data_IF_297303540728
#
_entry.id   IF_297303540728
#
_cell.length_a   1.000
_cell.length_b   1.000
_cell.length_c   1.000
_cell.angle_alpha   90.00
_cell.angle_beta   90.00
_cell.angle_gamma   90.00
#
_symmetry.space_group_name_H-M   'P 1'
#
loop_
_entity.id
_entity.type
_entity.pdbx_description
1 polymer ?
#
# COMPACT_ATOMS: atom_id res chain seq x y z
N UNK A 1 -22.74 3.09 8.87
CA UNK A 1 -22.10 4.00 9.92
C UNK A 1 -22.41 3.23 11.33
N UNK A 2 -23.95 2.82 11.11
CA UNK A 2 -25.23 2.67 12.48
C UNK A 2 -24.51 0.92 12.82
N UNK A 3 -23.92 0.18 11.85
CA UNK A 3 -23.76 -1.16 11.83
C UNK A 3 -22.26 -1.46 12.21
N UNK A 4 -21.58 -0.44 12.43
CA UNK A 4 -20.40 -0.71 12.71
C UNK A 4 -20.09 -0.26 14.39
N UNK A 5 -20.14 -1.49 15.26
CA UNK A 5 -19.88 -1.59 16.43
C UNK A 5 -18.69 -0.61 17.38
N UNK A 6 -17.56 -0.86 16.22
CA UNK A 6 -16.48 -0.61 17.34
C UNK A 6 -15.94 0.57 16.38
N UNK A 7 -15.76 2.16 16.84
CA UNK A 7 -15.34 2.95 16.10
C UNK A 7 -13.82 3.04 17.30
N UNK A 8 -12.91 2.43 16.71
CA UNK A 8 -11.93 2.60 16.90
C UNK A 8 -11.17 3.65 16.38
N UNK A 9 -10.55 4.81 17.17
CA UNK A 9 -10.09 6.11 16.78
C UNK A 9 -9.05 6.12 15.91
N UNK A 10 -8.73 6.82 14.74
CA UNK A 10 -7.61 6.79 14.20
C UNK A 10 -7.86 6.68 12.57
N UNK A 11 -7.11 7.16 11.74
CA UNK A 11 -6.99 6.66 10.31
C UNK A 11 -7.03 5.51 9.74
N UNK A 12 -6.12 4.55 10.24
CA UNK A 12 -5.93 3.01 10.07
C UNK A 12 -5.69 2.04 10.58
N UNK A 13 -5.32 0.99 10.57
CA UNK A 13 -4.38 -0.43 10.76
C UNK A 13 -3.65 -0.73 10.33
N UNK A 14 -2.26 -0.89 11.24
CA UNK A 14 -0.96 -1.93 10.53
C UNK A 14 -1.28 -3.37 11.35
N UNK A 15 -0.75 -4.20 10.79
CA UNK A 15 -0.37 -5.24 11.26
C UNK A 15 1.20 -5.57 11.61
N UNK A 16 1.20 -6.90 12.54
CA UNK A 16 2.66 -6.88 13.32
C UNK A 16 2.94 -7.93 12.87
N UNK A 17 3.95 -8.98 12.09
CA UNK A 17 3.87 -10.65 11.78
C UNK A 17 3.47 -11.20 12.04
N UNK A 18 3.26 -11.11 14.05
CA UNK A 18 2.90 -12.20 14.65
C UNK A 18 1.14 -12.16 14.92
N UNK A 19 0.81 -10.69 14.14
CA UNK A 19 -0.92 -10.75 14.60
C UNK A 19 -1.55 -11.88 13.56
N UNK A 20 -0.68 -12.42 12.58
CA UNK A 20 -1.61 -13.73 11.53
C UNK A 20 -2.76 -13.53 11.33
N UNK A 21 -2.70 -12.09 10.78
CA UNK A 21 -3.68 -11.29 9.90
C UNK A 21 -3.45 -11.92 8.39
N UNK A 22 -4.50 -11.50 7.56
CA UNK A 22 -4.58 -11.82 6.19
C UNK A 22 -4.55 -10.54 5.40
N UNK A 23 -4.40 -9.53 6.35
CA UNK A 23 -4.13 -8.02 5.67
C UNK A 23 -2.81 -7.56 6.51
N UNK A 24 -2.10 -6.64 5.74
CA UNK A 24 -0.98 -5.86 5.88
C UNK A 24 -1.34 -4.58 6.81
N UNK A 25 -2.48 -3.97 6.04
CA UNK A 25 -2.83 -2.53 6.74
C UNK A 25 -4.29 -2.90 6.54
N UNK A 26 -5.17 -1.56 6.74
CA UNK A 26 -6.39 -1.02 6.75
C UNK A 26 -6.55 0.77 6.55
N UNK A 27 -7.10 0.95 5.83
CA UNK A 27 -7.05 2.63 5.93
C UNK A 27 -8.54 3.14 6.14
N UNK A 28 -9.08 4.19 7.08
CA UNK A 28 -9.79 4.14 7.46
C UNK A 28 -10.10 5.44 6.36
N UNK A 29 -10.33 5.12 4.93
CA UNK A 29 -10.79 6.39 4.45
C UNK A 29 -11.94 7.50 4.78
N UNK A 30 -13.13 7.19 4.55
CA UNK A 30 -14.03 7.73 5.25
C UNK A 30 -13.45 8.96 6.50
N UNK A 31 -12.62 8.24 6.98
CA UNK A 31 -12.53 8.67 8.63
C UNK A 31 -11.54 10.39 8.45
N UNK A 32 -10.43 9.96 7.27
CA UNK A 32 -9.35 10.77 6.68
C UNK A 32 -10.04 11.94 6.01
N UNK A 33 -11.26 11.90 4.99
CA UNK A 33 -11.47 12.24 3.91
C UNK A 33 -13.47 12.63 4.01
N UNK A 34 -14.13 13.36 4.32
CA UNK A 34 -15.22 13.50 4.30
C UNK A 34 -16.14 13.57 2.85
N UNK A 35 -15.22 13.77 1.74
CA UNK A 35 -15.81 13.54 0.89
C UNK A 35 -15.46 12.48 -0.29
N UNK A 36 -15.38 10.94 0.68
CA UNK A 36 -15.10 9.82 -0.24
C UNK A 36 -15.69 8.86 -0.12
N UNK A 37 -17.21 8.85 0.47
CA UNK A 37 -18.13 8.21 1.00
C UNK A 37 -19.60 9.09 2.04
N UNK A 38 -20.36 8.91 1.44
CA UNK A 38 -21.70 9.38 2.10
C UNK A 38 -21.70 9.46 3.48
N UNK A 39 -22.38 9.99 4.57
CA UNK A 39 -22.17 10.23 5.80
C UNK A 39 -22.93 8.97 6.31
N UNK A 40 -23.68 8.50 6.17
CA UNK A 40 -24.12 6.95 6.45
C UNK A 40 -23.32 6.03 6.17
N UNK A 41 -22.35 5.87 5.60
CA UNK A 41 -21.03 4.35 4.87
C UNK A 41 -20.05 5.06 5.63
N UNK A 42 -19.71 4.11 5.76
CA UNK A 42 -17.48 4.30 5.75
C UNK A 42 -17.04 3.60 4.52
N UNK A 43 -15.76 3.74 4.30
CA UNK A 43 -14.82 3.65 3.31
C UNK A 43 -13.61 3.03 3.55
N UNK A 44 -13.32 1.53 3.38
CA UNK A 44 -12.04 1.38 3.82
C UNK A 44 -11.14 0.58 2.22
N UNK A 45 -9.83 0.78 2.98
CA UNK A 45 -9.04 0.53 1.75
C UNK A 45 -7.93 -0.78 2.19
N UNK A 46 -8.22 -1.92 2.07
CA UNK A 46 -7.36 -2.59 2.68
C UNK A 46 -6.31 -3.63 1.78
N UNK A 47 -4.89 -3.53 2.25
CA UNK A 47 -4.23 -3.64 1.82
C UNK A 47 -3.94 -5.11 2.13
N UNK A 48 -3.32 -6.24 1.13
CA UNK A 48 -3.18 -8.18 1.17
C UNK A 48 -2.02 -7.60 0.40
N UNK A 49 -1.09 -8.82 0.99
CA UNK A 49 0.17 -9.13 0.07
C UNK A 49 1.21 -9.13 0.60
N UNK A 50 2.53 -8.37 -0.44
CA UNK A 50 3.47 -8.24 -0.30
C UNK A 50 4.39 -9.19 0.10
N UNK A 51 5.51 -9.20 0.16
CA UNK A 51 6.63 -10.25 0.41
C UNK A 51 6.17 -11.07 1.93
N UNK A 52 5.84 -10.95 2.51
CA UNK A 52 5.22 -11.71 3.57
C UNK A 52 4.21 -12.66 3.67
N UNK A 53 3.21 -12.18 2.39
CA UNK A 53 1.73 -12.82 2.40
C UNK A 53 1.68 -13.07 1.05
N UNK A 54 2.71 -13.08 0.08
CA UNK A 54 2.67 -13.89 -1.43
C UNK A 54 1.65 -14.54 -1.91
N UNK A 55 1.15 -15.55 -1.15
CA UNK A 55 0.40 -16.76 -1.30
C UNK A 55 -1.40 -16.16 -1.01
N UNK A 56 -1.32 -14.60 -0.30
CA UNK A 56 -2.58 -14.12 -0.83
C UNK A 56 -2.80 -13.34 -2.06
N UNK A 57 -1.99 -13.05 -3.16
CA UNK A 57 -2.35 -12.26 -4.00
C UNK A 57 -2.33 -13.32 -5.11
N UNK A 58 -1.83 -14.56 -5.08
CA UNK A 58 -2.67 -16.20 -5.72
C UNK A 58 -3.75 -16.34 -5.66
N UNK A 59 -4.64 -15.88 -4.06
CA UNK A 59 -5.73 -17.06 -3.93
C UNK A 59 -6.77 -16.55 -4.81
N UNK A 60 -8.21 -17.25 -5.08
CA UNK A 60 -9.22 -16.74 -5.39
C UNK A 60 -9.54 -15.77 -4.99
N UNK A 61 -10.24 -14.39 -6.07
CA UNK A 61 -10.83 -13.21 -5.64
C UNK A 61 -11.95 -13.41 -4.53
N UNK A 62 -12.55 -14.14 -4.67
CA UNK A 62 -14.08 -14.18 -3.93
C UNK A 62 -13.47 -15.47 -2.89
N UNK A 63 -12.76 -16.07 -2.72
CA UNK A 63 -12.11 -16.79 -1.46
C UNK A 63 -11.36 -15.10 -0.54
N UNK A 64 -10.92 -14.94 -1.09
CA UNK A 64 -9.74 -13.51 -0.27
C UNK A 64 -11.10 -12.83 0.07
N UNK A 65 -11.57 -12.25 -0.36
CA UNK A 65 -12.66 -11.40 -0.02
C UNK A 65 -13.55 -11.70 0.85
N UNK A 66 -13.85 -13.23 1.33
CA UNK A 66 -14.92 -13.56 2.10
C UNK A 66 -13.51 -13.50 3.67
N UNK A 67 -12.16 -14.05 3.57
CA UNK A 67 -11.52 -13.97 4.46
C UNK A 67 -11.34 -12.64 5.35
N UNK A 68 -11.31 -11.48 3.88
CA UNK A 68 -10.79 -10.47 4.42
C UNK A 68 -12.51 -9.44 5.30
N UNK A 69 -13.45 -10.17 4.68
CA UNK A 69 -14.56 -9.47 5.25
C UNK A 69 -15.26 -10.06 6.95
N UNK A 70 -14.06 -11.37 6.98
CA UNK A 70 -14.23 -12.03 8.28
C UNK A 70 -13.62 -11.71 9.23
N UNK A 71 -12.52 -11.02 8.77
CA UNK A 71 -11.51 -10.68 9.78
C UNK A 71 -11.68 -9.00 9.62
N UNK A 72 -12.48 -8.38 9.02
CA UNK A 72 -12.90 -7.14 9.14
C UNK A 72 -14.22 -7.14 10.47
N UNK A 73 -15.11 -7.77 10.37
CA UNK A 73 -15.74 -8.14 11.17
C UNK A 73 -15.42 -8.15 12.69
N UNK A 74 -14.79 -8.90 12.79
CA UNK A 74 -13.73 -9.43 14.28
C UNK A 74 -13.41 -7.60 14.55
N UNK A 75 -12.23 -6.87 13.77
CA UNK A 75 -12.36 -5.84 13.67
C UNK A 75 -12.72 -4.70 14.52
N UNK A 76 -13.47 -4.52 13.69
CA UNK A 76 -14.74 -3.21 13.63
C UNK A 76 -16.17 -3.66 13.84
N UNK A 77 -16.73 -4.88 14.39
CA UNK A 77 -17.66 -5.47 14.81
C UNK A 77 -18.61 -5.30 13.66
N UNK A 78 -18.41 -5.31 12.33
CA UNK A 78 -19.21 -4.78 11.46
C UNK A 78 -20.53 -5.71 11.27
N UNK A 79 -21.71 -5.69 11.53
CA UNK A 79 -22.46 -6.33 11.21
C UNK A 79 -23.41 -5.76 9.52
N UNK A 80 -22.94 -6.04 8.86
CA UNK A 80 -23.80 -5.62 7.44
C UNK A 80 -23.58 -5.64 6.19
N UNK A 81 -24.30 -5.71 4.86
CA UNK A 81 -24.13 -5.54 3.73
C UNK A 81 -22.86 -5.01 3.34
N UNK A 82 -21.79 -5.68 2.64
CA UNK A 82 -20.65 -4.22 1.52
C UNK A 82 -21.49 -4.43 0.39
N UNK A 83 -21.36 -3.03 0.04
CA UNK A 83 -22.16 -2.43 -1.01
C UNK A 83 -21.32 -2.13 -2.10
N UNK A 84 -20.24 -1.41 -2.09
CA UNK A 84 -19.18 -1.36 -3.20
C UNK A 84 -18.00 -2.11 -3.19
N UNK A 85 -17.26 -2.74 -4.08
CA UNK A 85 -16.14 -3.68 -3.89
C UNK A 85 -15.42 -3.22 -4.88
N UNK A 86 -14.17 -2.97 -5.09
CA UNK A 86 -13.20 -2.84 -6.17
C UNK A 86 -12.03 -3.67 -5.71
N UNK A 87 -11.15 -4.71 -6.18
CA UNK A 87 -10.17 -5.36 -5.98
C UNK A 87 -9.40 -5.14 -7.48
N UNK A 88 -8.19 -4.78 -6.85
CA UNK A 88 -7.07 -4.03 -7.32
C UNK A 88 -5.89 -5.43 -7.40
N UNK A 89 -5.46 -5.68 -8.18
CA UNK A 89 -3.91 -7.32 -8.23
C UNK A 89 -3.12 -6.47 -8.75
N UNK A 90 -1.46 -5.81 -7.94
CA UNK A 90 -0.74 -5.54 -8.63
C UNK A 90 0.39 -6.54 -8.46
N UNK A 91 1.26 -6.96 -9.64
CA UNK A 91 1.61 -7.95 -9.78
C UNK A 91 3.15 -7.50 -9.13
N UNK A 92 3.32 -6.47 -9.40
CA UNK A 92 4.65 -5.55 -9.26
C UNK A 92 4.28 -4.41 -8.34
N UNK A 93 3.85 -4.28 -7.35
CA UNK A 93 3.90 -3.17 -6.65
C UNK A 93 4.75 -2.49 -6.12
N UNK A 94 4.83 -2.32 -4.72
CA UNK A 94 6.29 -1.22 -4.13
C UNK A 94 7.44 -1.84 -4.01
N UNK A 95 8.45 -1.64 -4.45
CA UNK A 95 10.02 -2.03 -4.71
C UNK A 95 10.28 -2.40 -3.39
N UNK A 96 11.29 -3.80 -3.16
CA UNK A 96 11.79 -4.30 -2.40
C UNK A 96 12.87 -3.79 -1.94
N UNK A 97 13.27 -3.11 -0.75
CA UNK A 97 15.17 -3.01 -0.81
C UNK A 97 15.63 -4.47 -0.09
N UNK A 98 15.94 -4.97 -0.65
CA UNK A 98 16.60 -6.55 -0.23
C UNK A 98 18.14 -6.26 -0.17
N UNK A 99 18.76 -7.21 -0.13
CA UNK A 99 20.41 -6.95 0.29
C UNK A 99 21.09 -7.01 -0.91
N UNK A 100 20.29 -7.45 -1.86
CA UNK A 100 21.14 -7.35 -3.62
C UNK A 100 20.77 -5.88 -4.04
N UNK A 101 20.09 -5.10 -3.16
CA UNK A 101 19.56 -3.61 -3.95
C UNK A 101 20.34 -2.53 -4.11
N UNK A 102 21.89 -2.70 -3.22
CA UNK A 102 23.02 -1.87 -3.24
C UNK A 102 23.64 -2.14 -5.04
N UNK A 103 23.46 -3.43 -5.33
CA UNK A 103 24.30 -3.93 -6.50
C UNK A 103 23.72 -3.38 -7.69
N UNK A 104 21.93 -3.00 -7.50
CA UNK A 104 21.26 -2.48 -8.67
C UNK A 104 21.91 -0.95 -8.59
N UNK A 105 21.85 -0.31 -7.55
CA UNK A 105 22.00 0.99 -7.31
C UNK A 105 23.19 1.46 -8.08
N UNK A 106 24.41 0.50 -7.48
CA UNK A 106 25.59 0.63 -8.31
C UNK A 106 25.90 0.28 -9.79
N UNK A 107 24.83 -0.49 -10.18
CA UNK A 107 24.34 -0.69 -11.60
C UNK A 107 24.07 0.58 -12.59
N UNK A 108 22.98 1.34 -11.76
CA UNK A 108 22.74 2.32 -12.09
C UNK A 108 23.43 3.51 -12.52
N UNK A 109 24.68 3.74 -10.98
CA UNK A 109 24.75 4.74 -11.02
C UNK A 109 26.69 4.45 -12.42
N UNK A 110 26.95 3.34 -12.18
CA UNK A 110 27.86 2.97 -13.20
C UNK A 110 27.67 3.19 -14.84
N UNK A 111 26.20 2.85 -15.11
CA UNK A 111 25.66 3.31 -16.48
C UNK A 111 25.25 4.86 -16.61
N UNK A 112 24.52 5.56 -15.72
CA UNK A 112 25.07 6.86 -15.61
C UNK A 112 26.04 7.41 -15.53
N UNK A 113 27.10 7.71 -15.17
CA UNK A 113 28.78 7.82 -15.38
C UNK A 113 29.11 7.61 -16.84
N UNK A 114 28.87 6.14 -17.78
CA UNK A 114 29.04 6.10 -19.18
C UNK A 114 27.91 6.73 -19.85
N UNK A 115 26.71 7.02 -19.75
CA UNK A 115 26.05 8.25 -20.25
C UNK A 115 25.53 9.80 -19.71
N UNK A 116 26.21 10.68 -20.20
CA UNK A 116 26.20 11.97 -18.99
C UNK A 116 24.82 12.29 -19.40
N UNK A 117 23.92 12.13 -20.21
CA UNK A 117 22.50 12.93 -20.50
C UNK A 117 21.59 12.02 -20.06
N UNK A 118 21.90 11.27 -19.43
CA UNK A 118 21.00 9.75 -19.08
C UNK A 118 20.57 10.03 -17.71
N UNK A 119 19.65 9.79 -16.77
CA UNK A 119 19.23 9.98 -15.41
C UNK A 119 18.41 9.39 -15.13
N UNK A 120 17.99 8.50 -14.20
CA UNK A 120 17.65 7.25 -13.83
C UNK A 120 16.83 7.78 -12.32
N UNK A 121 15.66 8.14 -12.31
CA UNK A 121 14.69 8.70 -11.01
C UNK A 121 13.75 7.38 -10.69
N UNK A 122 13.48 6.96 -9.89
CA UNK A 122 12.11 6.29 -9.18
C UNK A 122 11.78 6.05 -7.58
N UNK A 123 10.88 5.31 -7.44
CA UNK A 123 10.89 4.72 -5.93
C UNK A 123 11.22 3.78 -5.71
N UNK A 124 12.30 3.24 -6.88
CA UNK A 124 13.25 2.53 -6.20
C UNK A 124 14.51 3.09 -5.79
N UNK A 125 15.23 4.35 -4.92
CA UNK A 125 16.11 5.10 -4.86
C UNK A 125 15.35 5.20 -3.24
N UNK A 126 16.20 5.74 -2.84
CA UNK A 126 16.28 6.09 -0.95
C UNK A 126 14.84 6.33 -0.28
N UNK A 127 13.80 5.69 -1.35
CA UNK A 127 12.42 6.11 -0.55
C UNK A 127 11.14 5.82 -1.98
N UNK A 128 10.25 5.16 -0.92
CA UNK A 128 8.87 4.63 -2.06
C UNK A 128 7.51 5.61 -2.05
N UNK A 129 8.09 6.75 -0.95
CA UNK A 129 6.46 7.62 -1.48
C UNK A 129 6.52 8.63 -2.24
N UNK A 130 5.78 8.89 -2.41
CA UNK A 130 5.64 10.31 -3.59
C UNK A 130 6.22 11.36 -3.40
N UNK A 131 6.32 11.74 -2.14
CA UNK A 131 7.19 12.68 -1.55
C UNK A 131 9.07 12.58 -2.00
N UNK A 132 9.13 11.58 -1.46
CA UNK A 132 10.35 10.93 -2.01
C UNK A 132 11.19 11.05 -3.71
N UNK A 133 9.91 10.56 -4.42
CA UNK A 133 10.13 10.59 -5.72
C UNK A 133 9.92 12.07 -6.13
N UNK A 134 9.25 12.65 -5.77
CA UNK A 134 9.46 14.80 -5.92
C UNK A 134 10.80 15.23 -5.50
N UNK A 135 11.13 14.99 -4.24
CA UNK A 135 12.37 15.05 -3.83
C UNK A 135 13.36 14.77 -4.41
N UNK A 136 13.36 13.72 -4.97
CA UNK A 136 14.39 13.41 -5.80
C UNK A 136 14.81 13.95 -7.43
N UNK A 137 13.48 13.85 -7.71
CA UNK A 137 13.47 14.88 -9.12
C UNK A 137 13.80 15.98 -8.96
N UNK A 138 13.56 17.11 -7.58
CA UNK A 138 14.00 18.44 -7.48
C UNK A 138 15.45 18.29 -7.36
N UNK A 139 16.53 17.20 -6.68
CA UNK A 139 17.65 17.24 -6.75
C UNK A 139 18.44 16.95 -8.04
N UNK A 140 17.68 16.68 -9.24
CA UNK A 140 18.19 15.62 -10.31
C UNK A 140 18.58 17.16 -11.30
N UNK A 141 17.78 17.79 -11.10
CA UNK A 141 16.93 19.56 -12.11
C UNK A 141 17.79 20.31 -11.33
N UNK A 142 18.84 20.47 -10.25
CA UNK A 142 19.69 21.11 -9.80
C UNK A 142 21.25 20.53 -10.05
N UNK A 143 21.29 19.58 -10.88
CA UNK A 143 22.50 18.66 -11.33
C UNK A 143 22.62 19.15 -12.79
N UNK A 144 21.51 19.15 -12.85
CA UNK A 144 21.56 19.69 -15.22
C UNK A 144 21.12 20.43 -15.23
N UNK A 145 20.90 21.62 -14.60
CA UNK A 145 20.79 22.99 -14.54
C UNK A 145 22.20 23.82 -14.34
#
# INVERSE_FOLDING_TARGET
KKNIQNKKQGFGVLTKPSDSKSYLGILFNSRIFDYVSPKDKELFTVLVGGERQKHLCEMNPIKLKQLILEELEDLIGHKGETIIENHYRWAKGIPQFNLDHSDLLNAIEDFENKNSNFHLIGNYFNGVSVSDCIQKSRELVKIIN
#
